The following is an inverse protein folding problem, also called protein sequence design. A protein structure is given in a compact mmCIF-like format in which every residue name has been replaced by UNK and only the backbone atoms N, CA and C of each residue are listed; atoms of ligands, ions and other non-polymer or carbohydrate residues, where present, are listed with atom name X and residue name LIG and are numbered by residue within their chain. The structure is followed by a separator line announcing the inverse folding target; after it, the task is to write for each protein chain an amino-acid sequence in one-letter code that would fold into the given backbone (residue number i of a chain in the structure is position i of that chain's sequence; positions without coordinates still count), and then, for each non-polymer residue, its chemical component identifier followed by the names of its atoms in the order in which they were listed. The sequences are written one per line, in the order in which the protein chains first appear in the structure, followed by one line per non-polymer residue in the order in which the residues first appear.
data_IF_434927264825
#
_entry.id   IF_434927264825
#
_cell.length_a   1.000
_cell.length_b   1.000
_cell.length_c   1.000
_cell.angle_alpha   90.00
_cell.angle_beta   90.00
_cell.angle_gamma   90.00
#
_symmetry.space_group_name_H-M   'P 1'
#
loop_
_entity.id
_entity.type
_entity.pdbx_description
1 polymer ?
#
# COMPACT_ATOMS: atom_id res chain seq x y z
N UNK A 1 20.25 -16.81 6.96
CA UNK A 1 19.05 -17.27 7.07
C UNK A 1 18.72 -18.35 6.35
N UNK A 2 17.76 -19.24 6.94
CA UNK A 2 17.08 -20.25 6.29
C UNK A 2 16.16 -19.61 4.70
N UNK A 3 16.58 -21.27 3.49
CA UNK A 3 16.19 -20.25 2.36
C UNK A 3 14.39 -20.43 2.48
N UNK A 4 13.87 -19.17 1.47
CA UNK A 4 12.26 -19.70 0.97
C UNK A 4 12.33 -21.19 0.66
N UNK A 5 11.27 -21.95 1.05
CA UNK A 5 10.48 -23.20 -0.08
C UNK A 5 9.53 -22.32 -0.89
N UNK A 6 10.19 -22.50 -1.61
CA UNK A 6 9.38 -21.30 -2.92
C UNK A 6 7.85 -22.44 -3.13
N UNK A 7 8.09 -23.88 -3.09
CA UNK A 7 6.82 -24.92 -3.39
C UNK A 7 6.12 -24.60 -2.38
N UNK A 8 6.41 -24.85 -1.50
CA UNK A 8 5.53 -24.39 0.27
C UNK A 8 4.76 -23.07 -0.24
N UNK A 9 5.41 -21.84 0.11
CA UNK A 9 5.24 -21.09 -0.23
C UNK A 9 3.68 -20.73 -1.31
N UNK A 10 4.26 -21.21 -2.55
CA UNK A 10 3.20 -21.27 -3.58
C UNK A 10 2.05 -22.16 -3.03
N UNK A 11 1.89 -23.04 -2.72
CA UNK A 11 1.05 -23.89 -2.12
C UNK A 11 0.21 -23.36 -1.24
N UNK A 12 0.70 -22.97 0.05
CA UNK A 12 0.01 -21.92 1.23
C UNK A 12 -0.87 -20.72 0.50
N UNK A 13 -0.45 -19.65 -0.61
CA UNK A 13 -0.52 -19.02 -1.11
C UNK A 13 -2.10 -19.68 -2.26
N UNK A 14 -2.10 -20.05 -2.60
CA UNK A 14 -2.95 -21.03 -3.52
C UNK A 14 -4.24 -21.45 -2.72
N UNK A 15 -3.81 -22.06 -1.42
CA UNK A 15 -4.85 -22.28 -0.50
C UNK A 15 -5.79 -21.22 0.18
N UNK A 16 -5.15 -20.30 0.13
CA UNK A 16 -5.88 -18.28 0.90
C UNK A 16 -6.70 -18.50 -0.50
N UNK A 17 -6.44 -18.58 -1.62
CA UNK A 17 -6.91 -18.12 -2.86
C UNK A 17 -8.14 -18.98 -3.43
N UNK A 18 -8.29 -20.09 -2.61
CA UNK A 18 -9.38 -21.03 -2.83
C UNK A 18 -10.29 -20.97 -1.53
N UNK A 19 -10.26 -20.28 -0.78
CA UNK A 19 -11.27 -19.92 0.76
C UNK A 19 -12.18 -18.89 -0.19
N UNK A 20 -13.23 -19.07 0.09
CA UNK A 20 -14.52 -18.46 -0.14
C UNK A 20 -15.55 -17.96 1.35
N UNK A 21 -15.99 -17.04 1.43
CA UNK A 21 -16.08 -16.32 2.59
C UNK A 21 -17.94 -15.49 1.99
N UNK A 22 -19.13 -16.15 2.60
CA UNK A 22 -20.46 -15.66 1.99
C UNK A 22 -20.87 -14.88 3.12
N UNK A 23 -22.50 -14.04 2.75
CA UNK A 23 -23.27 -13.34 3.41
C UNK A 23 -22.99 -12.51 3.97
N UNK A 24 -22.74 -12.29 5.64
CA UNK A 24 -22.53 -10.86 6.28
C UNK A 24 -20.68 -10.96 6.02
N UNK A 25 -20.03 -12.19 6.19
CA UNK A 25 -19.03 -11.45 6.19
C UNK A 25 -18.15 -11.31 5.03
N UNK A 26 -18.86 -11.68 4.41
CA UNK A 26 -18.51 -11.00 2.88
C UNK A 26 -18.76 -9.50 2.35
N UNK A 27 -19.98 -9.50 2.73
CA UNK A 27 -20.31 -7.54 3.25
C UNK A 27 -18.95 -7.01 3.92
N UNK A 28 -18.80 -7.60 5.10
CA UNK A 28 -17.67 -6.88 6.04
C UNK A 28 -16.48 -6.70 5.25
N UNK A 29 -15.90 -7.69 4.59
CA UNK A 29 -14.81 -7.61 3.78
C UNK A 29 -14.46 -6.93 2.69
N UNK A 30 -15.66 -6.30 1.68
CA UNK A 30 -15.50 -5.73 0.44
C UNK A 30 -15.48 -4.54 1.54
N UNK A 31 -16.32 -4.00 2.68
CA UNK A 31 -16.08 -2.61 3.08
C UNK A 31 -14.80 -2.55 3.53
N UNK A 32 -14.48 -3.36 4.52
CA UNK A 32 -12.99 -3.63 4.80
C UNK A 32 -12.30 -3.43 4.06
N UNK A 33 -11.98 -3.99 2.75
CA UNK A 33 -11.34 -3.81 1.18
C UNK A 33 -11.21 -2.53 0.72
N UNK A 34 -12.11 -1.44 1.30
CA UNK A 34 -12.50 -0.33 0.31
C UNK A 34 -11.44 0.56 1.45
N UNK A 35 -12.04 0.41 3.03
CA UNK A 35 -11.51 1.33 3.70
C UNK A 35 -9.69 1.13 3.28
N UNK A 36 -9.07 0.05 3.13
CA UNK A 36 -7.55 -0.07 2.97
C UNK A 36 -7.33 0.08 2.12
N UNK A 37 -7.81 1.02 0.86
CA UNK A 37 -7.28 1.48 -0.80
C UNK A 37 -6.52 2.50 -0.72
N UNK A 38 -5.56 2.43 -1.01
CA UNK A 38 -4.71 3.36 -1.31
C UNK A 38 -5.00 3.75 -3.07
N UNK A 39 -5.94 4.91 -3.47
CA UNK A 39 -6.39 5.09 -4.96
C UNK A 39 -5.02 5.68 -5.66
N UNK A 40 -4.22 5.39 -6.72
CA UNK A 40 -3.33 5.36 -6.77
C UNK A 40 -3.44 6.06 -8.26
N UNK A 41 -2.83 7.36 -8.84
CA UNK A 41 -2.57 7.83 -9.98
C UNK A 41 -1.02 8.16 -10.06
N UNK A 42 0.00 7.76 -10.85
CA UNK A 42 1.14 7.84 -11.14
C UNK A 42 1.78 7.84 -12.33
N UNK A 43 0.97 8.36 -13.39
CA UNK A 43 1.21 8.68 -14.80
C UNK A 43 1.67 9.91 -15.18
N UNK A 44 3.03 9.85 -16.06
CA UNK A 44 3.74 11.56 -16.65
C UNK A 44 2.39 12.85 -16.98
N UNK A 45 1.40 11.92 -17.16
CA UNK A 45 -0.13 12.68 -18.29
C UNK A 45 -0.87 13.24 -16.44
N UNK A 46 -0.92 12.94 -15.70
CA UNK A 46 -1.48 13.48 -14.49
C UNK A 46 -1.93 14.69 -14.50
N UNK A 47 -3.07 15.12 -14.55
CA UNK A 47 -3.10 16.48 -14.50
C UNK A 47 -4.00 17.20 -12.91
N UNK A 48 -4.16 17.97 -12.68
CA UNK A 48 -4.96 18.50 -11.29
C UNK A 48 -6.35 18.04 -11.52
N UNK A 49 -6.53 17.92 -12.32
CA UNK A 49 -8.58 17.71 -12.82
C UNK A 49 -8.63 16.03 -11.94
N UNK A 50 -7.78 15.58 -12.99
CA UNK A 50 -7.50 13.82 -12.41
C UNK A 50 -7.27 13.79 -11.19
N UNK A 51 -6.57 14.34 -10.62
CA UNK A 51 -5.94 13.93 -9.10
C UNK A 51 -7.24 14.53 -8.04
N UNK A 52 -7.90 15.87 -8.35
CA UNK A 52 -9.31 16.12 -8.17
C UNK A 52 -10.22 14.97 -8.21
N UNK A 53 -9.91 14.26 -9.11
CA UNK A 53 -11.16 13.27 -9.36
C UNK A 53 -10.87 12.09 -8.63
N UNK A 54 -9.94 11.76 -8.54
CA UNK A 54 -9.77 10.63 -7.46
C UNK A 54 -9.36 11.38 -6.50
N UNK A 55 -9.38 12.30 -6.05
CA UNK A 55 -9.45 12.52 -4.36
C UNK A 55 -11.15 12.73 -3.85
N UNK A 56 -12.46 12.79 -5.20
CA UNK A 56 -13.36 12.84 -5.07
C UNK A 56 -13.65 11.20 -4.53
N UNK A 57 -13.29 10.25 -5.51
CA UNK A 57 -13.89 8.91 -5.18
C UNK A 57 -12.99 8.33 -4.34
N UNK A 58 -11.99 9.01 -4.13
CA UNK A 58 -11.48 8.40 -2.09
C UNK A 58 -12.07 8.89 -1.12
N UNK A 59 -13.01 9.46 -1.02
CA UNK A 59 -13.77 10.10 -0.23
C UNK A 59 -15.22 9.30 0.00
N UNK A 60 -15.50 9.86 -1.26
CA UNK A 60 -16.90 8.78 -1.53
C UNK A 60 -16.41 7.70 -2.86
N UNK A 61 -16.53 6.21 -2.51
CA UNK A 61 -15.90 5.10 -3.11
C UNK A 61 -16.88 4.58 -4.25
N UNK A 62 -18.25 4.74 -3.59
CA UNK A 62 -19.44 4.64 -4.35
C UNK A 62 -20.61 5.60 -4.71
N UNK A 63 -20.91 6.04 -5.53
CA UNK A 63 -21.67 7.34 -5.77
C UNK A 63 -22.86 6.18 -6.28
N UNK A 64 -23.97 6.63 -5.57
CA UNK A 64 -25.40 6.54 -5.39
C UNK A 64 -26.16 6.87 -6.69
N UNK A 65 -26.90 6.57 -7.21
CA UNK A 65 -27.28 6.70 -8.73
C UNK A 65 -28.42 7.30 -8.28
N UNK A 66 -28.75 8.58 -8.30
CA UNK A 66 -29.99 9.21 -8.24
C UNK A 66 -31.49 8.67 -7.99
N UNK A 67 -32.37 8.57 -7.03
CA UNK A 67 -33.67 7.54 -6.50
C UNK A 67 -33.00 6.27 -6.18
N UNK A 68 -31.59 5.87 -6.08
CA UNK A 68 -31.42 4.83 -5.66
C UNK A 68 -31.24 4.66 -3.71
N UNK A 69 -31.10 3.87 -3.01
CA UNK A 69 -31.43 4.27 -1.05
C UNK A 69 -29.25 3.57 -1.44
N UNK A 70 -28.78 4.39 -0.33
CA UNK A 70 -27.70 3.90 -0.44
C UNK A 70 -27.19 3.01 0.54
N UNK A 71 -26.10 2.09 0.01
CA UNK A 71 -25.73 1.39 0.95
C UNK A 71 -25.93 1.81 2.58
N UNK A 72 -26.74 0.60 3.20
CA UNK A 72 -26.83 0.13 5.03
C UNK A 72 -25.80 -0.85 5.12
N UNK A 73 -24.67 -0.07 6.09
CA UNK A 73 -24.24 0.71 6.68
C UNK A 73 -23.89 1.18 5.53
N UNK A 74 -23.31 2.95 5.82
CA UNK A 74 -22.26 3.57 4.79
C UNK A 74 -21.03 3.11 4.50
N UNK A 75 -20.73 3.31 3.22
CA UNK A 75 -19.51 2.47 2.85
C UNK A 75 -18.48 3.75 3.05
N UNK A 76 -17.11 2.85 3.68
CA UNK A 76 -16.55 3.55 3.97
C UNK A 76 -15.54 4.43 3.33
N UNK A 77 -14.75 5.70 3.19
CA UNK A 77 -14.03 6.14 2.15
C UNK A 77 -12.32 5.14 2.17
N UNK A 78 -12.03 5.61 1.14
CA UNK A 78 -10.77 5.28 0.90
C UNK A 78 -9.48 5.71 2.12
N UNK A 79 -8.53 5.01 2.15
CA UNK A 79 -7.55 4.98 3.18
C UNK A 79 -6.75 6.35 2.67
N UNK A 80 -6.30 6.26 1.47
CA UNK A 80 -5.09 7.39 1.05
C UNK A 80 -5.76 7.55 -0.68
N UNK A 81 -5.00 8.39 -0.90
CA UNK A 81 -4.92 8.71 -2.59
C UNK A 81 -3.01 8.51 -2.62
N UNK A 82 -3.07 7.95 -3.86
CA UNK A 82 -1.23 7.78 -3.92
C UNK A 82 -0.88 8.86 -5.18
N UNK A 83 -0.25 9.74 -4.83
CA UNK A 83 0.36 10.68 -6.14
C UNK A 83 2.00 10.90 -6.23
N UNK A 84 2.39 11.64 -7.39
CA UNK A 84 3.46 12.48 -7.78
C UNK A 84 3.67 13.65 -6.66
N UNK A 85 4.83 14.15 -6.08
CA UNK A 85 5.12 15.03 -5.04
C UNK A 85 4.22 15.63 -5.95
N UNK A 86 4.26 16.48 -7.08
CA UNK A 86 4.20 17.78 -7.85
C UNK A 86 2.66 17.76 -7.41
N UNK A 87 1.65 16.87 -7.29
CA UNK A 87 0.53 16.84 -7.15
C UNK A 87 0.24 16.30 -5.47
N UNK A 88 1.06 16.82 -4.91
CA UNK A 88 0.51 16.67 -3.45
C UNK A 88 -0.07 17.59 -2.89
N UNK A 89 -0.07 18.91 -2.88
CA UNK A 89 -0.92 19.91 -2.81
C UNK A 89 -2.29 19.90 -3.25
N UNK A 90 -2.19 19.83 -4.59
CA UNK A 90 -3.33 19.50 -5.23
C UNK A 90 -4.34 18.98 -4.57
N UNK A 91 -3.92 17.13 -4.47
CA UNK A 91 -4.68 16.55 -3.38
C UNK A 91 -4.79 16.71 -2.46
N UNK A 92 -4.05 17.54 -1.36
CA UNK A 92 -4.17 18.08 -0.37
C UNK A 92 -5.49 19.02 -0.21
N UNK A 93 -5.25 20.38 -1.19
CA UNK A 93 -6.88 21.04 -1.76
C UNK A 93 -7.83 20.51 -1.41
N UNK A 94 -8.18 19.18 -2.19
CA UNK A 94 -8.92 18.47 -2.87
C UNK A 94 -9.82 18.24 -1.58
N UNK A 95 -9.24 16.89 -0.65
CA UNK A 95 -9.22 16.54 0.06
C UNK A 95 -10.11 17.94 1.84
N UNK A 96 -9.31 18.54 1.66
CA UNK A 96 -9.73 19.41 2.88
C UNK A 96 -9.86 18.85 4.35
N UNK A 97 -10.53 18.90 5.21
CA UNK A 97 -11.08 18.10 6.15
C UNK A 97 -10.77 16.26 6.51
N UNK A 98 -11.24 15.92 4.73
CA UNK A 98 -11.75 14.23 4.54
C UNK A 98 -11.10 13.60 5.10
N UNK A 99 -11.12 12.51 6.04
CA UNK A 99 -10.06 11.56 6.53
C UNK A 99 -9.32 10.62 5.48
N UNK A 100 -9.13 11.46 4.83
CA UNK A 100 -8.49 10.46 3.49
C UNK A 100 -6.64 10.95 3.30
N UNK A 101 -6.05 9.69 3.36
CA UNK A 101 -4.50 10.71 3.61
C UNK A 101 -4.22 10.45 1.91
N UNK A 102 -2.94 11.70 2.47
CA UNK A 102 -1.98 11.75 1.08
C UNK A 102 -0.57 11.04 1.10
N UNK A 103 -0.41 10.28 0.12
CA UNK A 103 0.74 9.49 -0.01
C UNK A 103 1.58 10.00 -1.32
N UNK A 104 2.57 10.48 -1.15
CA UNK A 104 3.78 10.70 -2.19
C UNK A 104 4.32 9.56 -2.70
N UNK A 105 4.87 9.10 -4.11
CA UNK A 105 5.98 8.52 -4.28
C UNK A 105 7.13 9.15 -4.41
N UNK A 106 8.27 8.82 -3.48
CA UNK A 106 9.59 9.59 -4.06
C UNK A 106 10.44 8.99 -3.54
N UNK A 107 11.90 9.34 -3.70
CA UNK A 107 13.49 9.26 -3.59
C UNK A 107 13.67 8.48 -4.75
N UNK A 108 12.85 9.21 -5.98
CA UNK A 108 13.34 8.90 -7.33
C UNK A 108 12.26 8.02 -8.33
N UNK A 109 11.46 7.87 -7.41
CA UNK A 109 10.37 6.81 -7.94
C UNK A 109 10.27 7.17 -9.84
N UNK A 110 10.22 5.68 -10.52
CA UNK A 110 10.00 4.48 -9.93
C UNK A 110 11.32 3.63 -9.73
N UNK A 111 12.31 4.67 -10.80
CA UNK A 111 13.72 3.67 -10.55
C UNK A 111 14.83 3.48 -8.94
N UNK A 112 14.76 4.80 -8.55
CA UNK A 112 15.34 5.00 -7.48
C UNK A 112 16.82 5.25 -7.31
N UNK A 113 17.44 5.42 -8.92
CA UNK A 113 18.51 5.34 -9.43
C UNK A 113 18.74 6.67 -9.72
N UNK A 114 19.25 7.59 -8.41
CA UNK A 114 19.74 9.27 -8.50
C UNK A 114 20.31 8.99 -6.98
N UNK A 115 21.22 9.85 -7.40
CA UNK A 115 22.26 10.27 -5.80
C UNK A 115 21.13 10.07 -4.47
N UNK A 116 21.54 9.88 -3.54
CA UNK A 116 20.70 9.95 -2.30
C UNK A 116 20.62 10.98 -1.49
N UNK A 117 21.16 12.02 -1.77
CA UNK A 117 20.43 13.90 -1.33
C UNK A 117 20.13 14.13 -2.26
N UNK A 118 19.73 13.80 -3.84
CA UNK A 118 18.40 14.34 -4.58
C UNK A 118 17.24 13.54 -4.02
N UNK A 119 17.23 12.08 -4.18
CA UNK A 119 16.12 11.38 -3.56
C UNK A 119 15.56 11.51 -2.16
N UNK A 120 16.40 12.37 -1.33
CA UNK A 120 16.14 13.15 0.25
C UNK A 120 15.27 13.82 0.33
N UNK A 121 16.09 15.01 -0.96
CA UNK A 121 14.90 16.49 -1.06
C UNK A 121 13.64 16.14 -1.83
N UNK A 122 13.29 14.71 -2.96
CA UNK A 122 12.78 14.55 -2.98
C UNK A 122 11.48 14.61 -2.41
N UNK A 123 11.80 13.39 -1.37
CA UNK A 123 11.05 13.18 -0.05
C UNK A 123 10.78 14.32 0.60
N UNK A 124 11.91 15.43 1.24
CA UNK A 124 11.45 16.77 1.88
C UNK A 124 10.34 17.72 1.17
N UNK A 125 10.70 17.41 -0.12
CA UNK A 125 9.75 18.34 -1.05
C UNK A 125 7.98 17.70 -1.00
N UNK A 126 7.73 16.56 -0.53
CA UNK A 126 6.66 16.18 -1.08
C UNK A 126 5.88 16.76 0.43
N UNK A 127 7.03 15.76 1.28
CA UNK A 127 6.75 16.14 3.29
C UNK A 127 5.95 17.39 3.08
N UNK A 128 6.78 19.02 2.78
CA UNK A 128 6.72 20.38 2.98
C UNK A 128 5.36 20.79 1.93
N UNK A 129 5.05 20.03 0.76
CA UNK A 129 3.84 20.17 0.39
C UNK A 129 2.50 19.68 0.90
N UNK A 130 2.71 18.80 1.99
CA UNK A 130 1.58 18.31 2.97
C UNK A 130 1.60 17.01 2.78
N UNK A 131 2.68 15.87 2.41
CA UNK A 131 2.37 14.41 2.43
C UNK A 131 2.38 13.88 3.82
N UNK A 132 1.10 13.28 4.45
CA UNK A 132 0.97 12.37 5.15
C UNK A 132 1.77 11.05 5.56
N UNK A 133 1.89 10.53 3.93
CA UNK A 133 2.47 8.90 3.73
C UNK A 133 4.06 9.21 2.70
N UNK A 134 5.08 9.03 2.54
CA UNK A 134 6.05 8.49 1.50
C UNK A 134 6.62 7.17 1.27
N UNK A 135 5.74 6.94 0.09
CA UNK A 135 5.73 5.36 -0.42
C UNK A 135 7.96 5.24 -0.72
N UNK A 136 9.05 5.29 -0.69
CA UNK A 136 10.44 5.88 -0.92
C UNK A 136 10.20 4.22 -2.10
N UNK A 137 11.05 3.97 -2.82
CA UNK A 137 11.78 3.03 -3.42
C UNK A 137 13.46 2.39 -3.46
N UNK A 138 13.78 1.48 -3.25
CA UNK A 138 14.71 0.94 -2.82
C UNK A 138 16.14 0.92 -3.90
N UNK A 139 17.05 1.23 -3.96
CA UNK A 139 18.08 0.58 -5.30
C UNK A 139 18.09 -0.73 -5.19
N UNK A 140 17.24 -0.85 -6.12
CA UNK A 140 16.91 -2.64 -6.77
C UNK A 140 18.51 -2.97 -7.37
N UNK A 141 19.22 -2.19 -7.88
CA UNK A 141 20.47 -2.81 -8.45
C UNK A 141 21.74 -2.96 -7.59
N UNK A 142 21.73 -2.19 -6.30
CA UNK A 142 22.53 -1.67 -5.02
C UNK A 142 22.19 -3.02 -4.13
N UNK A 143 20.96 -3.97 -4.16
CA UNK A 143 20.12 -4.84 -3.43
C UNK A 143 21.00 -5.95 -4.09
N UNK A 144 20.54 -5.94 -5.19
CA UNK A 144 21.09 -7.44 -6.47
C UNK A 144 22.74 -7.36 -6.70
N UNK A 145 23.68 -6.33 -6.06
CA UNK A 145 24.92 -6.09 -6.56
C UNK A 145 25.21 -6.84 -4.90
N UNK A 146 24.52 -6.91 -4.19
CA UNK A 146 24.94 -7.22 -2.35
C UNK A 146 25.27 -5.99 -1.72
N UNK A 147 24.88 -4.76 -2.60
CA UNK A 147 25.70 -3.69 -1.30
C UNK A 147 24.19 -3.51 -0.63
N UNK A 148 24.14 -3.99 0.58
CA UNK A 148 23.11 -4.36 1.59
C UNK A 148 23.14 -3.16 2.78
N UNK A 149 24.22 -2.84 3.00
CA UNK A 149 24.50 -2.21 3.83
C UNK A 149 23.97 -0.45 3.43
N UNK A 150 24.32 -0.12 1.72
CA UNK A 150 23.68 1.16 1.36
C UNK A 150 22.41 1.22 0.93
N UNK A 151 21.53 -0.03 0.61
CA UNK A 151 20.24 -0.46 0.74
C UNK A 151 19.54 0.18 2.15
N UNK A 152 20.35 -0.37 3.29
CA UNK A 152 19.97 0.13 4.58
C UNK A 152 20.12 1.49 5.31
N UNK A 153 21.38 2.07 4.42
CA UNK A 153 21.47 3.91 4.78
C UNK A 153 19.97 4.50 4.13
N UNK A 154 20.30 4.12 2.96
CA UNK A 154 19.05 4.66 2.13
C UNK A 154 17.39 4.90 3.06
N UNK A 155 17.26 3.88 3.29
CA UNK A 155 15.97 3.27 4.50
C UNK A 155 15.74 4.31 5.65
N UNK A 156 17.54 4.01 6.09
CA UNK A 156 17.36 4.78 7.78
C UNK A 156 17.43 6.44 7.35
N UNK A 157 17.70 6.37 6.63
CA UNK A 157 18.21 8.31 6.44
C UNK A 157 16.37 8.72 5.83
N UNK A 158 16.49 7.76 5.04
CA UNK A 158 14.48 8.67 4.70
C UNK A 158 13.45 8.24 5.88
N UNK A 159 13.97 7.47 6.55
CA UNK A 159 12.92 7.13 7.99
C UNK A 159 13.37 8.43 8.92
N UNK A 160 14.30 8.47 9.03
CA UNK A 160 14.60 10.04 9.96
C UNK A 160 14.07 11.20 9.19
N UNK A 161 14.21 11.16 8.32
CA UNK A 161 13.68 12.40 7.52
C UNK A 161 12.11 12.75 7.76
N UNK A 162 11.52 10.96 7.53
CA UNK A 162 9.74 11.40 7.33
C UNK A 162 10.04 11.74 8.98
N UNK A 163 10.45 11.07 10.26
CA UNK A 163 9.90 11.65 11.49
C UNK A 163 10.25 12.82 12.03
N UNK A 164 11.25 13.18 11.18
CA UNK A 164 11.90 14.90 11.74
C UNK A 164 12.17 15.68 10.25
N UNK A 165 10.86 16.00 9.49
CA UNK A 165 11.44 17.04 8.29
C UNK A 165 11.84 18.15 8.70
N UNK A 166 12.08 18.59 8.29
CA UNK A 166 12.67 20.28 8.01
C UNK A 166 11.52 21.27 7.74
N UNK A 167 11.05 20.96 7.16
CA UNK A 167 9.13 21.46 7.33
C UNK A 167 8.10 20.43 6.97
N UNK A 168 6.79 21.13 7.17
CA UNK A 168 5.77 19.96 7.41
C UNK A 168 5.78 19.07 8.68
N UNK A 169 5.06 18.12 8.82
CA UNK A 169 4.61 16.90 9.60
C UNK A 169 5.16 16.11 9.67
N UNK A 170 5.48 15.23 10.73
CA UNK A 170 5.78 13.94 10.39
C UNK A 170 5.08 12.82 9.50
N UNK A 171 5.73 11.77 8.52
CA UNK A 171 5.18 11.01 8.08
C UNK A 171 5.33 9.87 7.92
N UNK A 172 4.60 8.79 7.58
CA UNK A 172 4.64 7.90 7.68
C UNK A 172 5.38 6.92 6.56
N UNK A 173 6.07 6.38 6.32
CA UNK A 173 7.43 5.42 5.67
C UNK A 173 6.87 3.77 5.10
N UNK A 174 6.62 4.11 3.51
CA UNK A 174 6.25 2.65 3.19
C UNK A 174 7.41 2.45 2.16
N UNK A 175 8.06 1.52 2.40
CA UNK A 175 9.37 1.03 1.79
C UNK A 175 9.14 0.08 0.32
N UNK A 176 9.23 0.29 -0.69
CA UNK A 176 8.82 -0.28 -1.87
C UNK A 176 10.04 -1.13 -2.38
N UNK A 177 9.97 -2.30 -2.26
CA UNK A 177 10.35 -3.42 -3.29
C UNK A 177 10.90 -3.77 -4.35
N UNK A 178 9.57 -3.90 -5.00
CA UNK A 178 9.91 -3.87 -6.73
C UNK A 178 9.96 -5.50 -6.85
N UNK A 179 9.52 -6.15 -5.49
CA UNK A 179 9.58 -7.55 -5.85
C UNK A 179 9.49 -8.43 -7.22
N UNK A 180 9.44 -7.87 -8.16
CA UNK A 180 9.08 -8.06 -9.52
C UNK A 180 10.68 -8.36 -10.43
N UNK A 181 11.33 -7.13 -9.64
CA UNK A 181 12.52 -7.46 -9.90
C UNK A 181 13.69 -7.83 -9.12
N UNK A 182 13.03 -8.69 -7.87
CA UNK A 182 14.31 -9.42 -7.08
C UNK A 182 14.42 -10.81 -7.38
N UNK A 183 14.08 -11.23 -8.40
CA UNK A 183 14.45 -12.56 -9.09
C UNK A 183 13.85 -13.78 -8.25
N UNK A 184 14.37 -13.91 -6.82
CA UNK A 184 14.00 -14.92 -5.91
C UNK A 184 13.20 -14.90 -4.89
N UNK A 185 12.41 -15.59 -4.38
CA UNK A 185 11.73 -15.31 -3.26
C UNK A 185 12.67 -15.00 -1.91
N UNK A 186 13.75 -15.97 -2.20
CA UNK A 186 14.63 -15.58 -1.05
C UNK A 186 15.38 -14.10 -0.80
N UNK A 187 15.49 -13.20 -2.15
CA UNK A 187 15.85 -12.28 -2.55
C UNK A 187 14.80 -11.14 -2.06
N UNK A 188 13.16 -11.57 -1.91
CA UNK A 188 12.03 -11.06 -1.61
C UNK A 188 12.15 -11.06 0.25
N UNK A 189 12.04 -12.09 0.67
CA UNK A 189 12.84 -12.33 2.30
C UNK A 189 14.23 -11.49 2.58
N UNK A 190 14.65 -11.30 2.07
CA UNK A 190 15.80 -10.68 2.46
C UNK A 190 15.86 -9.23 2.56
N UNK A 191 14.86 -8.86 1.14
CA UNK A 191 14.92 -7.43 1.25
C UNK A 191 13.89 -6.87 1.87
N UNK A 192 12.41 -7.52 2.35
CA UNK A 192 11.99 -7.08 3.73
C UNK A 192 12.68 -7.13 5.18
N UNK A 193 13.32 -8.19 5.43
CA UNK A 193 13.93 -7.92 6.53
C UNK A 193 14.46 -6.90 6.76
N UNK A 194 15.73 -6.32 5.83
CA UNK A 194 16.17 -5.78 5.43
C UNK A 194 15.94 -4.22 5.67
N UNK A 195 14.37 -3.87 4.83
CA UNK A 195 14.10 -2.88 4.90
C UNK A 195 13.02 -2.50 6.15
N UNK A 196 12.54 -3.78 7.09
CA UNK A 196 12.63 -3.58 8.26
C UNK A 196 13.01 -3.58 9.23
N UNK A 197 14.73 -3.72 8.95
CA UNK A 197 15.83 -3.91 10.39
C UNK A 197 16.00 -2.16 10.10
N UNK A 198 16.26 -1.98 9.37
CA UNK A 198 17.34 -0.50 8.30
C UNK A 198 15.66 0.55 9.03
N UNK A 199 14.14 0.34 9.54
CA UNK A 199 13.67 1.34 9.63
C UNK A 199 13.30 1.46 11.40
N UNK A 200 13.56 0.16 11.56
CA UNK A 200 13.20 0.15 13.18
C UNK A 200 14.77 0.24 13.92
N UNK A 201 15.92 0.52 13.08
CA UNK A 201 17.13 0.90 14.13
C UNK A 201 17.89 1.76 12.99
N UNK A 202 17.22 2.97 13.51
CA UNK A 202 17.54 4.28 12.67
C UNK A 202 18.35 5.02 14.29
N UNK A 203 19.57 5.26 14.36
CA UNK A 203 20.59 5.49 15.31
C UNK A 203 20.04 6.94 15.92
N UNK A 204 19.33 6.53 17.34
CA UNK A 204 18.78 8.29 17.66
C UNK A 204 17.63 8.43 17.44
N UNK A 205 16.66 7.35 16.73
CA UNK A 205 15.29 7.34 16.69
C UNK A 205 14.92 6.16 17.10
N UNK A 206 13.57 6.39 17.88
CA UNK A 206 12.58 5.74 18.60
C UNK A 206 12.32 4.77 17.63
N UNK A 207 12.07 3.49 17.90
CA UNK A 207 11.06 2.69 17.31
C UNK A 207 10.24 3.06 16.61
N UNK A 208 9.46 2.70 15.49
CA UNK A 208 8.44 3.13 15.10
C UNK A 208 7.01 2.62 15.61
N UNK A 209 6.01 4.00 15.74
CA UNK A 209 4.98 3.61 16.39
C UNK A 209 4.46 2.14 15.41
N UNK A 210 2.82 1.01 15.79
CA UNK A 210 2.53 0.52 15.23
C UNK A 210 1.71 1.10 13.46
N UNK A 211 2.15 0.02 12.43
CA UNK A 211 1.55 0.64 11.27
C UNK A 211 2.46 2.78 10.83
N UNK A 212 3.37 2.66 11.19
CA UNK A 212 4.23 3.86 11.08
C UNK A 212 4.83 3.73 10.03
N UNK A 213 5.69 2.34 9.56
CA UNK A 213 6.10 1.82 8.45
C UNK A 213 5.59 0.64 8.13
N UNK A 214 5.50 0.52 6.96
CA UNK A 214 5.28 -0.26 5.99
C UNK A 214 6.29 -1.16 5.03
N UNK A 215 5.80 -2.06 5.06
CA UNK A 215 7.11 -2.52 3.06
C UNK A 215 5.77 -2.85 2.22
N UNK A 216 6.08 -2.57 0.75
CA UNK A 216 5.39 -2.44 -0.08
C UNK A 216 5.69 -3.47 -1.25
N UNK A 217 5.40 -4.00 -2.08
CA UNK A 217 5.88 -4.69 -2.52
C UNK A 217 6.14 -4.11 -4.09
N UNK A 218 5.31 -3.07 -4.80
CA UNK A 218 5.92 -2.59 -6.37
C UNK A 218 5.64 -1.32 -6.45
N UNK A 219 6.32 -0.87 -7.24
CA UNK A 219 5.72 0.39 -7.67
C UNK A 219 4.31 0.66 -8.79
N UNK A 220 4.16 -0.59 -9.32
CA UNK A 220 2.88 -0.71 -10.19
C UNK A 220 3.37 -0.51 -11.53
N UNK A 221 4.88 -0.02 -12.12
CA UNK A 221 5.31 0.06 -13.45
C UNK A 221 6.21 -0.79 -13.82
N UNK A 222 6.79 -2.28 -12.80
CA UNK A 222 7.01 -3.18 -13.38
C UNK A 222 6.07 -4.60 -13.26
N UNK A 223 6.16 -5.48 -14.05
CA UNK A 223 5.63 -6.92 -13.76
C UNK A 223 6.59 -7.92 -13.77
N UNK A 224 5.93 -9.23 -12.70
CA UNK A 224 5.19 -8.78 -12.03
C UNK A 224 4.76 -8.37 -10.71
N UNK A 225 3.65 -7.52 -10.41
CA UNK A 225 3.29 -6.70 -9.59
C UNK A 225 3.06 -7.57 -8.53
N UNK A 226 1.96 -7.31 -7.56
CA UNK A 226 1.82 -8.13 -6.40
C UNK A 226 1.18 -9.28 -6.65
N UNK A 227 2.11 -10.33 -6.38
CA UNK A 227 1.49 -12.16 -6.38
C UNK A 227 1.60 -12.62 -4.93
N UNK A 228 0.35 -13.53 -4.80
CA UNK A 228 -0.03 -14.23 -3.31
C UNK A 228 1.15 -14.42 -2.90
N UNK A 229 1.97 -15.59 -3.74
CA UNK A 229 3.21 -15.86 -3.11
C UNK A 229 4.24 -15.06 -2.33
N UNK A 230 4.65 -13.99 -3.20
CA UNK A 230 5.18 -13.12 -2.39
C UNK A 230 4.92 -12.04 -1.55
N UNK A 231 3.57 -11.68 -1.48
CA UNK A 231 3.13 -10.90 -0.40
C UNK A 231 3.30 -12.45 0.96
N UNK A 232 2.71 -13.44 0.64
CA UNK A 232 3.06 -14.08 1.86
C UNK A 232 4.03 -14.48 2.29
N UNK A 233 5.98 -14.02 1.49
CA UNK A 233 6.69 -14.30 2.18
C UNK A 233 7.09 -13.14 3.22
N UNK A 234 6.36 -12.13 2.36
CA UNK A 234 6.71 -10.61 3.12
C UNK A 234 5.85 -10.55 4.40
N UNK A 235 4.55 -11.20 4.54
CA UNK A 235 3.61 -10.79 5.68
C UNK A 235 4.53 -11.86 6.75
N UNK A 236 5.16 -13.05 6.39
CA UNK A 236 6.03 -14.10 7.47
C UNK A 236 7.52 -13.12 7.64
N UNK A 237 7.84 -11.99 6.76
CA UNK A 237 9.04 -11.29 7.68
C UNK A 237 8.63 -10.52 8.52
N UNK A 238 7.27 -9.61 8.22
CA UNK A 238 6.64 -9.04 9.09
C UNK A 238 6.15 -9.75 10.30
N UNK A 239 5.77 -10.81 10.48
CA UNK A 239 5.09 -11.63 12.25
C UNK A 239 6.59 -11.88 12.57
N UNK A 240 7.33 -12.46 11.61
CA UNK A 240 9.01 -12.61 12.47
C UNK A 240 9.61 -11.39 13.21
N UNK A 241 9.24 -10.00 12.52
CA UNK A 241 9.33 -8.77 13.06
C UNK A 241 8.76 -8.56 14.46
N UNK A 242 7.65 -9.23 14.25
CA UNK A 242 6.35 -8.70 15.43
C UNK A 242 6.75 -9.70 16.56
N UNK A 243 7.06 -11.28 16.21
CA UNK A 243 7.54 -11.78 17.49
C UNK A 243 8.74 -11.66 17.77
N UNK A 244 9.64 -11.23 17.21
CA UNK A 244 10.71 -10.54 18.00
C UNK A 244 10.69 -9.57 18.49
N UNK A 245 10.03 -8.62 18.33
CA UNK A 245 9.85 -6.93 18.57
C UNK A 245 8.91 -6.67 19.36
N UNK A 246 7.47 -6.72 19.13
CA UNK A 246 6.33 -6.54 19.38
C UNK A 246 6.15 -5.14 18.42
N UNK A 247 6.68 -5.16 17.31
CA UNK A 247 6.05 -3.83 16.38
C UNK A 247 5.44 -4.45 15.78
N UNK A 248 4.23 -3.69 15.04
CA UNK A 248 3.37 -4.29 13.89
C UNK A 248 4.04 -3.01 12.95
N UNK A 249 4.50 -3.63 11.85
CA UNK A 249 4.83 -3.31 10.40
C UNK A 249 3.64 -3.65 9.53
N UNK A 250 3.46 -2.60 8.52
CA UNK A 250 2.17 -2.59 8.14
C UNK A 250 2.66 -3.13 6.46
N UNK A 251 1.72 -3.85 5.92
CA UNK A 251 1.91 -4.36 4.90
C UNK A 251 1.20 -3.87 3.64
N UNK A 252 1.52 -3.43 2.50
CA UNK A 252 0.88 -2.58 0.73
C UNK A 252 1.19 -3.35 -0.06
N UNK A 253 0.52 -4.51 -0.69
CA UNK A 253 0.68 -5.02 -1.83
C UNK A 253 -0.01 -4.14 -3.15
N UNK A 254 1.03 -4.15 -3.88
CA UNK A 254 0.33 -3.05 -4.91
C UNK A 254 0.49 -3.68 -6.73
N UNK A 255 -0.46 -3.28 -7.17
CA UNK A 255 -0.27 -3.78 -8.40
C UNK A 255 -0.50 -5.20 -8.81
N UNK A 256 -1.60 -5.45 -9.84
CA UNK A 256 -2.17 -6.55 -10.08
C UNK A 256 -3.55 -6.96 -9.43
N UNK A 257 -3.71 -6.25 -8.25
CA UNK A 257 -5.12 -6.74 -7.81
C UNK A 257 -6.15 -5.72 -8.56
N UNK A 258 -7.41 -6.72 -9.04
CA UNK A 258 -8.22 -6.02 -9.70
C UNK A 258 -9.90 -6.19 -8.85
N UNK A 259 -9.80 -7.07 -8.85
CA UNK A 259 -10.82 -8.23 -8.14
C UNK A 259 -11.14 -8.15 -6.67
N UNK A 260 -12.64 -7.84 -6.77
CA UNK A 260 -12.86 -7.83 -4.63
C UNK A 260 -12.86 -9.61 -4.38
N UNK A 261 -12.86 -10.48 -5.09
CA UNK A 261 -12.11 -11.81 -4.89
C UNK A 261 -10.87 -11.71 -4.66
N UNK A 262 -10.19 -11.74 -5.30
CA UNK A 262 -8.52 -11.33 -4.71
C UNK A 262 -8.22 -10.49 -3.95
N UNK A 263 -9.01 -9.34 -3.97
CA UNK A 263 -8.92 -8.57 -2.34
C UNK A 263 -9.20 -9.65 -0.94
N UNK A 264 -10.22 -10.13 -0.83
CA UNK A 264 -10.85 -11.68 -0.27
C UNK A 264 -9.27 -12.17 0.34
N UNK A 265 -9.23 -12.74 -1.12
CA UNK A 265 -7.73 -13.80 -0.62
C UNK A 265 -7.22 -13.20 0.59
N UNK A 266 -6.65 -11.89 -0.71
CA UNK A 266 -5.29 -11.34 0.25
C UNK A 266 -5.51 -10.79 1.89
N UNK A 267 -6.98 -10.72 2.30
CA UNK A 267 -7.60 -10.55 3.39
C UNK A 267 -7.04 -12.00 4.34
N UNK A 268 -7.86 -13.00 3.93
CA UNK A 268 -7.67 -14.05 4.52
C UNK A 268 -6.63 -14.11 4.86
N UNK A 269 -5.73 -14.19 3.54
CA UNK A 269 -3.96 -14.64 3.85
C UNK A 269 -3.57 -13.87 5.10
N UNK A 270 -4.20 -12.36 5.20
CA UNK A 270 -3.64 -11.22 6.22
C UNK A 270 -3.96 -12.42 7.16
N UNK A 271 -5.21 -12.23 7.67
CA UNK A 271 -5.71 -12.72 8.85
C UNK A 271 -4.77 -14.31 9.37
N UNK A 272 -4.95 -15.27 8.63
CA UNK A 272 -3.99 -16.16 8.90
C UNK A 272 -2.73 -16.13 9.30
N UNK A 273 -2.06 -15.53 8.70
CA UNK A 273 -0.44 -15.57 8.74
C UNK A 273 -0.01 -14.59 9.72
N UNK A 274 -1.09 -13.21 9.94
CA UNK A 274 -0.66 -12.05 11.51
C UNK A 274 -1.53 -11.61 12.20
N UNK A 275 -2.88 -12.36 11.74
CA UNK A 275 -3.93 -12.08 13.07
C UNK A 275 -4.81 -10.81 12.87
N UNK A 276 -6.06 -10.76 13.34
CA UNK A 276 -7.06 -9.67 13.18
C UNK A 276 -6.49 -8.21 13.02
N UNK A 277 -5.76 -7.84 14.02
CA UNK A 277 -4.70 -6.91 14.39
C UNK A 277 -4.06 -6.12 12.71
N UNK A 278 -4.12 -6.93 11.89
CA UNK A 278 -3.72 -6.29 11.11
C UNK A 278 -4.76 -6.11 9.74
N UNK A 279 -5.96 -6.77 9.99
CA UNK A 279 -6.91 -6.46 9.05
C UNK A 279 -7.76 -5.26 9.48
N UNK A 280 -6.51 -3.93 9.34
CA UNK A 280 -6.91 -2.43 9.51
C UNK A 280 -6.43 -1.36 8.64
N UNK A 281 -6.92 -0.37 8.08
CA UNK A 281 -6.41 0.41 7.19
C UNK A 281 -4.98 1.03 7.73
N UNK A 282 -5.07 1.27 9.27
CA UNK A 282 -3.38 1.72 9.67
C UNK A 282 -2.06 0.28 9.79
N UNK A 283 -2.50 -0.80 9.08
CA UNK A 283 -1.73 -1.83 9.51
C UNK A 283 -1.64 -2.30 7.80
N UNK A 284 -2.65 -2.43 7.17
CA UNK A 284 -2.61 -3.32 5.82
C UNK A 284 -3.08 -2.40 4.48
N UNK A 285 -2.73 -2.08 3.31
CA UNK A 285 -3.51 -1.23 2.16
C UNK A 285 -3.14 -1.80 1.10
N UNK A 286 -4.07 -1.59 0.05
CA UNK A 286 -4.42 -2.31 -1.42
C UNK A 286 -3.95 -1.39 -2.31
N UNK A 287 -2.79 -1.23 -2.46
CA UNK A 287 -2.10 0.02 -4.27
C UNK A 287 -2.93 -0.68 -4.95
N UNK A 288 -4.44 0.02 -5.45
CA UNK A 288 -4.98 -0.62 -6.87
C UNK A 288 -5.89 0.44 -6.89
N UNK A 289 -6.40 1.24 -7.93
CA UNK A 289 -7.22 1.93 -8.18
C UNK A 289 -8.33 0.94 -8.94
N UNK A 290 -8.35 0.17 -9.78
CA UNK A 290 -9.22 -0.45 -10.52
C UNK A 290 -9.95 -1.32 -9.60
N UNK A 291 -9.23 -1.70 -8.78
CA UNK A 291 -10.26 -2.62 -7.58
C UNK A 291 -11.36 -1.80 -7.17
N UNK A 292 -11.76 -0.17 -6.91
CA UNK A 292 -12.37 0.06 -5.62
C UNK A 292 -13.61 0.00 -7.09
N UNK A 293 -13.47 0.01 -8.44
CA UNK A 293 -14.89 -0.20 -9.10
C UNK A 293 -15.17 -1.41 -8.70
N UNK A 294 -14.70 -2.66 -8.78
CA UNK A 294 -15.17 -4.02 -8.38
C UNK A 294 -15.80 -3.90 -7.03
N UNK A 295 -15.12 -3.61 -6.17
CA UNK A 295 -15.83 -3.42 -4.71
C UNK A 295 -16.78 -2.83 -4.50
N UNK A 296 -17.25 -1.28 -5.59
CA UNK A 296 -18.20 -0.66 -5.37
C UNK A 296 -19.40 -1.38 -6.03
N UNK A 297 -19.09 -2.10 -7.29
CA UNK A 297 -20.30 -2.91 -7.94
C UNK A 297 -20.80 -4.13 -7.06
N UNK A 298 -19.90 -4.63 -6.14
CA UNK A 298 -20.01 -5.84 -5.38
C UNK A 298 -21.46 -5.27 -3.90
N UNK A 299 -20.88 -4.02 -3.48
CA UNK A 299 -21.31 -3.46 -2.39
C UNK A 299 -23.07 -3.22 -2.73
N UNK A 300 -23.13 -2.19 -4.29
CA UNK A 300 -23.76 -1.89 -4.82
C UNK A 300 -24.94 -3.42 -5.02
N UNK A 301 -24.38 -4.15 -5.76
CA UNK A 301 -25.09 -5.70 -5.66
C UNK A 301 -26.11 -6.11 -4.37
N UNK A 302 -24.83 -6.36 -3.67
CA UNK A 302 -25.19 -7.05 -1.92
C UNK A 302 -26.50 -5.99 -1.26
N UNK A 303 -26.56 -5.02 -1.87
CA UNK A 303 -27.74 -3.87 -1.27
C UNK A 303 -29.23 -3.62 -2.56
N UNK A 304 -29.21 -3.75 -3.50
CA UNK A 304 -30.04 -3.60 -4.49
C UNK A 304 -30.86 -5.11 -4.89
N UNK A 305 -29.69 -6.05 -4.94
CA UNK A 305 -29.69 -7.34 -5.58
C UNK A 305 -29.65 -7.40 -7.05
N UNK A 306 -28.68 -6.24 -7.50
CA UNK A 306 -28.33 -6.10 -9.27
C UNK A 306 -27.41 -5.97 -9.29
N UNK A 307 -27.10 -6.33 -10.64
CA UNK A 307 -25.74 -5.46 -10.91
C UNK A 307 -25.36 -4.23 -11.63
N UNK A 308 -24.31 -3.28 -10.94
CA UNK A 308 -24.66 -1.76 -11.42
C UNK A 308 -23.78 -2.29 -13.09
N UNK A 309 -24.01 -1.55 -13.40
CA UNK A 309 -23.13 -0.94 -15.11
C UNK A 309 -22.31 -0.15 -14.72
N UNK A 310 -20.79 -0.80 -15.82
CA UNK A 310 -20.29 -0.05 -15.96
C UNK A 310 -19.59 1.29 -15.81
N UNK A 311 -20.88 2.19 -16.23
CA UNK A 311 -21.24 3.44 -16.28
C UNK A 311 -21.63 4.40 -14.97
N UNK A 312 -22.14 2.86 -14.18
CA UNK A 312 -22.56 3.59 -12.84
C UNK A 312 -21.16 3.39 -11.54
N UNK A 313 -19.86 3.65 -11.94
CA UNK A 313 -18.93 3.79 -11.06
C UNK A 313 -18.29 4.74 -12.27
N UNK A 314 -17.81 5.64 -11.62
CA UNK A 314 -16.80 6.45 -12.32
C UNK A 314 -15.11 6.10 -12.08
N UNK A 315 -14.69 6.01 -13.73
CA UNK A 315 -12.97 5.88 -13.60
C UNK A 315 -12.53 7.51 -13.11
N UNK A 316 -11.75 7.13 -12.46
CA UNK A 316 -10.76 8.19 -12.19
C UNK A 316 -9.09 7.85 -12.16
#
# INVERSE_FOLDING_TARGET
MPGVDAIMAARRADSFAKRSIKGSSKQQALRLAISMLDLTTLEGKDTPGKVRALCRKAVSPVDVPAGCTPPDPAVPHAAAVCVYPTMVAEARDALGDAPVKVAAVATGFPSGQYPLDVRLRDCADAIAAGADEIDMVISRGLFLGGHHDEVMREVRETRALCAHPPKGRPAHLKVILETGELETLDNVRRASDLAIEAACTVPGLAAPADGEVFIKTSTGKVQPAATMPVTLVMLEAIRDCFMHTGIRIGMKPAGGIRTSKQAIAYLVMVKETLGDEWLAPGLFRFGASALANDLARQVLRMGSGRYAAAHDVTEA
#
